data_IF_139296104132
#
_entry.id   IF_139296104132
#
_cell.length_a   1.000
_cell.length_b   1.000
_cell.length_c   1.000
_cell.angle_alpha   90.00
_cell.angle_beta   90.00
_cell.angle_gamma   90.00
#
_symmetry.space_group_name_H-M   'P 1'
#
loop_
_entity.id
_entity.type
_entity.pdbx_description
1 polymer ?
#
# COMPACT_ATOMS: atom_id res chain seq x y z
N UNK A 1 55.54 -8.49 -9.79
CA UNK A 1 54.32 -8.41 -10.29
C UNK A 1 54.10 -7.15 -11.01
N UNK A 2 53.22 -7.69 -11.49
CA UNK A 2 52.55 -6.48 -12.66
C UNK A 2 51.93 -5.43 -11.65
N UNK A 3 52.16 -4.32 -12.43
CA UNK A 3 51.31 -3.14 -11.49
C UNK A 3 49.84 -3.46 -11.28
N UNK A 4 49.63 -3.88 -12.46
CA UNK A 4 48.14 -4.23 -12.24
C UNK A 4 47.42 -4.92 -11.54
N UNK A 5 47.92 -6.16 -11.27
CA UNK A 5 47.97 -7.16 -10.28
C UNK A 5 48.13 -6.84 -8.54
N UNK A 6 48.95 -5.68 -8.44
CA UNK A 6 49.11 -5.01 -7.49
C UNK A 6 48.07 -3.91 -7.18
N UNK A 7 47.65 -3.33 -8.08
CA UNK A 7 46.68 -2.41 -7.79
C UNK A 7 45.15 -3.00 -7.38
N UNK A 8 44.75 -4.46 -8.21
CA UNK A 8 44.07 -5.21 -8.12
C UNK A 8 43.50 -5.91 -6.64
N UNK A 9 45.43 -5.74 -5.93
CA UNK A 9 45.32 -6.22 -4.55
C UNK A 9 45.01 -5.52 -3.46
N UNK A 10 46.05 -4.18 -3.61
CA UNK A 10 45.25 -3.30 -3.32
C UNK A 10 43.58 -2.84 -2.55
N UNK A 11 43.15 -2.64 -4.02
CA UNK A 11 41.59 -2.49 -4.29
C UNK A 11 41.41 -3.71 -3.31
N UNK A 12 41.30 -4.70 -3.38
CA UNK A 12 40.33 -5.46 -2.99
C UNK A 12 40.30 -5.67 -1.00
N UNK A 13 41.91 -5.36 -0.86
CA UNK A 13 42.00 -5.41 0.52
C UNK A 13 41.50 -3.83 1.19
N UNK A 14 41.69 -2.69 0.73
CA UNK A 14 40.63 -1.63 0.87
C UNK A 14 39.12 -1.88 0.73
N UNK A 15 38.53 -2.75 0.08
CA UNK A 15 36.98 -3.28 0.27
C UNK A 15 37.08 -4.43 1.24
N UNK A 16 37.64 -5.08 1.42
CA UNK A 16 38.03 -6.18 3.04
C UNK A 16 37.69 -4.83 4.05
N UNK A 17 38.44 -4.20 4.10
CA UNK A 17 38.69 -3.22 5.36
C UNK A 17 37.19 -2.55 5.51
N UNK A 18 36.65 -1.97 4.47
CA UNK A 18 35.65 -1.45 4.32
C UNK A 18 34.30 -2.21 4.88
N UNK A 19 34.22 -3.48 4.13
CA UNK A 19 33.09 -4.21 4.27
C UNK A 19 33.12 -5.62 5.45
N UNK A 20 34.27 -5.90 5.43
CA UNK A 20 33.97 -6.95 6.52
C UNK A 20 34.89 -6.91 7.69
N UNK A 21 35.31 -5.95 7.57
CA UNK A 21 36.41 -5.43 9.18
C UNK A 21 36.60 -3.82 9.75
N UNK A 22 35.06 -3.32 9.35
CA UNK A 22 35.18 -1.29 9.73
C UNK A 22 35.66 -1.14 10.87
N UNK A 23 37.11 -1.02 11.49
CA UNK A 23 37.50 -0.75 12.32
C UNK A 23 38.06 0.93 12.30
N UNK A 24 37.98 1.82 12.84
CA UNK A 24 38.44 3.23 13.19
C UNK A 24 40.12 2.72 11.87
N UNK A 25 41.25 2.30 13.01
CA UNK A 25 41.99 1.59 12.00
C UNK A 25 42.21 1.43 10.94
N UNK A 26 41.06 0.82 10.10
CA UNK A 26 40.95 0.05 8.86
C UNK A 26 40.78 1.14 7.61
N UNK A 27 39.56 2.30 8.76
CA UNK A 27 39.32 3.60 7.57
C UNK A 27 40.94 4.45 7.92
N UNK A 28 41.46 4.79 8.43
CA UNK A 28 42.68 5.36 8.56
C UNK A 28 43.54 4.77 7.30
N UNK A 29 43.60 3.41 7.30
CA UNK A 29 44.29 2.79 6.22
C UNK A 29 44.16 3.22 4.83
N UNK A 30 42.05 2.99 5.08
CA UNK A 30 41.65 3.49 3.34
C UNK A 30 42.11 4.86 3.04
N UNK A 31 42.38 5.64 3.69
CA UNK A 31 41.99 7.30 3.76
C UNK A 31 43.87 7.39 3.30
N UNK A 32 44.68 6.80 4.10
CA UNK A 32 46.22 7.03 3.46
C UNK A 32 46.48 6.23 2.38
N UNK A 33 45.40 5.93 1.43
CA UNK A 33 45.83 5.61 0.20
C UNK A 33 45.30 6.66 -0.73
N UNK A 34 44.36 7.57 -0.37
CA UNK A 34 43.59 8.67 -1.21
C UNK A 34 44.80 9.99 -1.66
N UNK A 35 44.30 10.38 -2.70
CA UNK A 35 45.27 11.95 -2.59
C UNK A 35 44.40 13.30 -2.15
N UNK A 36 45.28 14.28 -2.32
CA UNK A 36 44.76 15.41 -1.60
C UNK A 36 43.69 15.54 -2.62
N UNK A 37 43.49 15.48 -3.84
CA UNK A 37 42.84 16.21 -4.78
C UNK A 37 41.03 14.84 -4.93
N UNK A 38 40.86 13.69 -3.80
CA UNK A 38 40.30 12.57 -3.94
C UNK A 38 38.91 13.33 -4.16
N UNK A 39 38.21 12.35 -5.06
CA UNK A 39 36.82 13.02 -5.29
C UNK A 39 35.95 11.57 -5.32
N UNK A 40 34.57 10.91 -4.86
CA UNK A 40 34.23 10.30 -4.78
C UNK A 40 32.14 10.42 -5.40
N UNK A 41 32.02 9.55 -5.71
CA UNK A 41 30.16 9.05 -6.30
C UNK A 41 30.12 7.95 -5.78
N UNK A 42 29.07 8.09 -4.29
CA UNK A 42 28.82 6.25 -4.07
C UNK A 42 27.56 5.89 -4.20
N UNK A 43 27.05 4.89 -3.86
CA UNK A 43 25.64 4.18 -4.36
C UNK A 43 24.23 5.03 -3.90
N UNK A 44 24.79 6.19 -2.80
CA UNK A 44 23.63 6.89 -2.17
C UNK A 44 23.39 8.30 -3.19
N UNK A 45 22.36 8.67 -3.08
CA UNK A 45 21.75 9.64 -4.01
C UNK A 45 22.78 11.01 -3.17
N UNK A 46 23.29 11.53 -2.16
CA UNK A 46 23.41 12.39 -1.41
C UNK A 46 25.29 11.83 -1.50
N UNK A 47 25.94 10.82 -1.84
CA UNK A 47 26.84 10.45 -1.32
C UNK A 47 27.58 11.31 -2.70
N UNK A 48 28.01 12.40 -3.27
CA UNK A 48 28.57 13.52 -3.91
C UNK A 48 29.90 13.85 -3.42
N UNK A 49 31.21 13.34 -3.22
CA UNK A 49 32.12 14.28 -2.73
C UNK A 49 33.23 14.51 -3.45
N UNK A 50 33.21 15.84 -3.41
CA UNK A 50 34.22 16.91 -4.61
C UNK A 50 35.55 17.21 -3.52
N UNK A 51 35.85 17.08 -3.08
CA UNK A 51 37.08 16.98 -1.70
C UNK A 51 36.99 16.22 -0.81
N UNK A 52 38.89 16.01 -0.95
CA UNK A 52 39.69 14.87 0.25
C UNK A 52 38.44 15.14 1.56
N UNK A 53 38.20 16.29 1.79
CA UNK A 53 37.84 16.37 3.29
C UNK A 53 36.20 16.23 3.35
N UNK A 54 35.76 16.39 2.27
CA UNK A 54 33.75 15.96 1.93
C UNK A 54 33.66 14.72 2.10
N UNK A 55 34.88 13.74 1.48
CA UNK A 55 34.95 12.50 1.29
C UNK A 55 35.13 11.80 3.13
N UNK A 56 36.16 12.21 3.39
CA UNK A 56 36.48 11.98 4.96
C UNK A 56 35.41 12.21 5.87
N UNK A 57 34.65 13.13 6.20
CA UNK A 57 33.19 13.65 6.87
C UNK A 57 32.25 12.85 6.32
N UNK A 58 32.14 12.38 4.91
CA UNK A 58 30.85 11.74 4.31
C UNK A 58 31.40 10.26 5.04
N UNK A 59 32.59 9.96 4.80
CA UNK A 59 32.90 8.08 5.59
C UNK A 59 33.01 8.15 6.34
N UNK A 60 33.38 9.03 7.73
CA UNK A 60 33.38 9.02 9.16
C UNK A 60 31.86 9.19 9.59
N UNK A 61 30.70 9.83 9.14
CA UNK A 61 29.07 9.44 9.10
C UNK A 61 28.80 8.05 8.92
N UNK A 62 29.22 7.81 7.82
CA UNK A 62 28.38 6.17 7.89
C UNK A 62 29.25 5.10 8.11
N UNK A 63 30.27 5.59 9.16
CA UNK A 63 30.87 4.42 9.93
C UNK A 63 30.02 3.70 11.18
N UNK A 64 29.10 4.69 12.07
CA UNK A 64 28.20 3.95 13.09
C UNK A 64 27.18 3.18 12.43
N UNK A 65 26.70 3.47 11.13
CA UNK A 65 26.28 2.46 10.90
C UNK A 65 26.47 1.18 10.29
N UNK A 66 27.85 1.54 9.19
CA UNK A 66 28.48 0.54 8.52
C UNK A 66 29.16 -0.80 9.81
N UNK A 67 29.70 -0.23 11.07
CA UNK A 67 30.20 -1.14 12.01
C UNK A 67 29.44 -1.58 12.64
N UNK A 68 27.81 -1.29 12.57
CA UNK A 68 27.22 -2.67 13.08
C UNK A 68 26.04 -3.23 12.35
N UNK A 69 26.84 -3.84 10.89
CA UNK A 69 26.07 -4.61 9.77
C UNK A 69 27.53 -5.60 9.73
N UNK A 70 26.98 -6.51 9.47
CA UNK A 70 28.28 -7.72 9.08
C UNK A 70 28.15 -8.22 8.09
N UNK A 71 28.92 -8.07 6.97
CA UNK A 71 28.92 -8.26 5.87
C UNK A 71 29.17 -9.61 5.16
N UNK A 72 28.88 -10.81 4.41
CA UNK A 72 29.68 -11.68 3.68
C UNK A 72 29.69 -11.68 2.15
N UNK A 73 31.09 -11.47 1.82
CA UNK A 73 31.28 -11.29 -0.27
C UNK A 73 30.51 -12.67 -0.36
N UNK A 74 29.97 -12.52 -0.97
CA UNK A 74 29.37 -14.03 -1.99
C UNK A 74 29.93 -13.82 -3.42
N UNK A 75 30.18 -12.76 -3.95
CA UNK A 75 31.30 -12.67 -5.31
C UNK A 75 32.01 -11.76 -5.61
N UNK A 76 33.33 -11.34 -6.03
CA UNK A 76 33.93 -10.17 -6.07
C UNK A 76 34.95 -10.62 -7.46
N UNK A 77 35.00 -9.26 -8.39
CA UNK A 77 36.05 -9.53 -9.52
C UNK A 77 36.60 -8.22 -9.45
N UNK A 78 38.27 -8.35 -10.21
CA UNK A 78 38.77 -6.90 -9.89
C UNK A 78 39.40 -6.87 -11.58
N UNK A 79 40.04 -6.23 -12.24
CA UNK A 79 40.39 -5.71 -13.30
C UNK A 79 41.42 -4.55 -13.13
N UNK A 80 42.24 -4.01 -13.90
CA UNK A 80 42.99 -3.16 -13.81
C UNK A 80 43.62 -2.81 -15.25
N UNK A 81 43.58 -1.87 -15.61
CA UNK A 81 43.79 -1.11 -17.34
C UNK A 81 45.12 -0.20 -16.53
N UNK A 82 45.78 -0.33 -17.68
CA UNK A 82 46.99 1.39 -17.41
C UNK A 82 46.79 2.23 -17.83
N UNK A 83 46.19 3.09 -17.92
CA UNK A 83 45.99 4.77 -18.84
C UNK A 83 47.12 5.34 -19.46
N UNK A 84 48.13 5.63 -18.58
CA UNK A 84 49.77 5.68 -18.38
C UNK A 84 50.89 4.77 -17.88
N UNK A 85 52.04 5.58 -17.61
CA UNK A 85 53.02 4.84 -16.74
C UNK A 85 52.70 5.25 -15.35
N UNK A 86 52.33 6.23 -15.00
CA UNK A 86 51.72 6.81 -14.02
C UNK A 86 50.68 6.71 -13.40
N UNK A 87 49.78 6.41 -14.33
CA UNK A 87 47.91 6.10 -14.14
C UNK A 87 47.39 5.00 -14.31
N UNK A 88 46.44 4.77 -13.93
CA UNK A 88 45.64 3.17 -13.98
C UNK A 88 44.32 3.88 -13.44
N UNK A 89 43.42 2.51 -14.34
CA UNK A 89 41.92 2.42 -13.77
C UNK A 89 42.20 0.89 -13.18
N UNK A 90 41.18 0.84 -12.41
CA UNK A 90 40.56 -0.58 -11.27
C UNK A 90 39.34 -0.65 -11.45
N UNK A 91 38.62 -1.80 -12.11
CA UNK A 91 37.06 -1.43 -12.02
C UNK A 91 36.98 -2.93 -11.30
N UNK A 92 35.47 -3.51 -11.16
CA UNK A 92 35.36 -4.60 -10.81
C UNK A 92 33.63 -4.29 -9.71
N UNK A 93 33.43 -5.53 -9.77
CA UNK A 93 32.48 -6.11 -8.50
C UNK A 93 32.22 -6.81 -7.34
N UNK A 94 31.39 -6.42 -6.88
CA UNK A 94 31.18 -6.91 -5.04
C UNK A 94 29.96 -6.79 -4.66
N UNK A 95 29.77 -8.46 -4.45
CA UNK A 95 28.56 -8.78 -4.10
C UNK A 95 28.45 -9.39 -2.81
N UNK A 96 27.98 -8.39 -1.70
CA UNK A 96 27.71 -8.65 -0.25
C UNK A 96 25.94 -9.02 0.05
N UNK A 97 26.19 -9.64 1.25
CA UNK A 97 25.31 -10.09 1.94
C UNK A 97 25.13 -10.00 3.48
N UNK A 98 24.54 -9.36 4.37
CA UNK A 98 24.45 -9.11 5.64
C UNK A 98 24.40 -10.88 6.58
N UNK A 99 25.15 -10.64 7.06
CA UNK A 99 25.13 -12.25 7.85
C UNK A 99 23.88 -12.47 8.98
N UNK A 100 23.54 -11.53 10.09
CA UNK A 100 22.65 -11.45 10.62
C UNK A 100 21.39 -10.21 10.72
N UNK A 101 20.76 -10.05 9.59
CA UNK A 101 19.70 -9.40 9.88
C UNK A 101 18.97 -9.21 11.56
N UNK A 102 18.50 -8.08 11.99
CA UNK A 102 17.48 -8.13 13.17
C UNK A 102 16.20 -8.60 12.50
N UNK A 103 15.75 -9.19 13.79
CA UNK A 103 14.58 -9.86 13.16
C UNK A 103 13.24 -8.71 12.81
N UNK A 104 12.38 -8.69 11.98
CA UNK A 104 11.35 -7.76 11.26
C UNK A 104 12.01 -6.80 10.62
N UNK A 105 13.44 -6.96 10.47
CA UNK A 105 14.22 -5.94 9.17
C UNK A 105 14.75 -6.08 7.91
N UNK A 106 14.71 -5.70 6.78
CA UNK A 106 14.48 -6.30 5.59
C UNK A 106 16.51 -6.48 5.61
N UNK A 107 16.66 -7.63 5.19
CA UNK A 107 17.57 -7.95 4.40
C UNK A 107 18.71 -7.23 3.49
N UNK A 108 19.60 -6.50 3.81
CA UNK A 108 20.52 -6.36 3.12
C UNK A 108 21.69 -6.89 2.02
N UNK A 109 21.60 -6.73 1.15
CA UNK A 109 22.12 -7.66 -0.14
C UNK A 109 22.48 -6.52 -0.99
N UNK A 110 23.22 -6.48 -1.69
CA UNK A 110 24.05 -5.48 -2.47
C UNK A 110 25.01 -6.18 -3.19
N UNK A 111 24.25 -6.18 -4.75
CA UNK A 111 25.25 -6.09 -5.65
C UNK A 111 26.07 -5.17 -6.28
N UNK A 112 27.35 -4.40 -6.46
CA UNK A 112 27.93 -3.06 -6.26
C UNK A 112 28.95 -3.36 -8.07
N UNK A 113 29.15 -2.18 -8.35
CA UNK A 113 30.20 -2.24 -9.31
C UNK A 113 30.88 -0.55 -8.95
N UNK A 114 32.36 -0.66 -9.49
CA UNK A 114 32.73 0.79 -8.58
C UNK A 114 34.03 0.64 -10.10
N UNK A 115 34.50 2.03 -9.89
CA UNK A 115 36.04 1.97 -10.69
C UNK A 115 36.67 3.02 -10.20
N UNK A 116 37.68 3.00 -9.88
CA UNK A 116 38.76 3.83 -9.33
C UNK A 116 39.89 4.17 -9.85
N UNK A 117 40.53 5.04 -10.03
CA UNK A 117 41.52 6.11 -10.58
C UNK A 117 42.59 5.78 -9.78
N UNK A 118 43.34 5.95 -10.23
CA UNK A 118 45.08 5.55 -9.30
C UNK A 118 46.03 6.33 -10.50
N UNK A 119 46.66 7.33 -9.28
CA UNK A 119 47.63 8.07 -10.27
C UNK A 119 49.00 7.60 -9.16
N UNK A 120 50.19 7.66 -9.26
CA UNK A 120 51.67 7.37 -8.75
C UNK A 120 51.91 8.75 -8.65
N UNK A 121 52.43 8.83 -7.17
CA UNK A 121 52.76 10.35 -6.99
C UNK A 121 54.29 9.94 -7.76
N UNK A 122 54.99 11.14 -6.70
CA UNK A 122 56.71 11.29 -7.56
C UNK A 122 57.53 10.66 -6.65
N UNK A 123 56.78 10.35 -5.07
CA UNK A 123 57.69 9.29 -4.62
C UNK A 123 57.58 7.86 -4.95
N UNK A 124 57.04 7.78 -5.60
CA UNK A 124 56.17 5.68 -6.44
C UNK A 124 55.21 5.30 -6.02
N UNK A 125 54.33 5.72 -4.58
CA UNK A 125 53.16 5.41 -4.11
C UNK A 125 51.76 5.64 -4.91
N UNK A 126 50.99 4.76 -5.13
CA UNK A 126 49.87 4.95 -6.06
C UNK A 126 48.76 5.39 -4.93
N UNK A 127 48.26 6.25 -5.44
CA UNK A 127 47.20 7.37 -5.07
C UNK A 127 45.87 6.92 -5.24
N UNK A 128 44.37 6.64 -4.92
CA UNK A 128 43.33 6.77 -5.30
C UNK A 128 42.91 8.72 -5.54
N UNK A 129 42.63 8.91 -6.88
CA UNK A 129 42.33 10.16 -7.27
C UNK A 129 40.59 10.28 -7.10
N UNK A 130 40.01 9.21 -7.65
CA UNK A 130 38.68 9.09 -7.86
C UNK A 130 38.14 7.89 -7.65
N UNK A 131 37.08 7.68 -7.02
CA UNK A 131 36.03 6.17 -6.67
C UNK A 131 34.87 6.63 -7.15
N UNK A 132 34.30 5.73 -8.56
CA UNK A 132 32.85 6.03 -8.79
C UNK A 132 32.31 4.81 -8.21
N UNK A 133 31.44 4.40 -6.76
CA UNK A 133 30.30 2.91 -6.62
C UNK A 133 29.13 2.98 -6.87
N UNK A 134 28.70 2.28 -7.90
CA UNK A 134 27.36 2.27 -8.41
C UNK A 134 26.66 0.74 -8.08
N UNK A 135 25.24 0.78 -7.81
CA UNK A 135 24.64 -0.45 -7.90
C UNK A 135 23.42 -0.86 -9.63
N UNK A 136 23.84 -1.73 -9.97
CA UNK A 136 22.88 -2.29 -10.92
C UNK A 136 21.58 -1.92 -10.31
N UNK A 137 20.63 -2.05 -11.17
CA UNK A 137 18.92 -1.37 -11.23
C UNK A 137 18.34 -3.12 -10.92
N UNK A 138 18.23 -3.73 -9.98
CA UNK A 138 18.04 -5.43 -9.37
C UNK A 138 17.14 -6.06 -10.38
N UNK A 139 15.78 -4.88 -10.82
CA UNK A 139 14.85 -5.84 -12.20
C UNK A 139 14.99 -5.77 -13.89
N UNK A 140 16.02 -4.76 -13.86
CA UNK A 140 16.28 -4.75 -15.29
C UNK A 140 16.92 -6.18 -16.20
N UNK A 141 16.31 -6.75 -17.00
CA UNK A 141 16.83 -8.13 -17.69
C UNK A 141 17.67 -7.72 -18.56
N UNK A 142 18.50 -8.79 -19.19
CA UNK A 142 19.65 -9.07 -19.83
C UNK A 142 19.53 -8.12 -21.37
N UNK A 143 18.20 -8.05 -21.50
CA UNK A 143 18.17 -7.46 -22.94
C UNK A 143 17.41 -6.35 -22.63
N UNK A 144 17.39 -5.39 -21.92
CA UNK A 144 17.08 -4.30 -21.37
C UNK A 144 17.86 -3.20 -21.37
N UNK A 145 18.18 -1.80 -21.89
CA UNK A 145 18.93 -0.64 -21.69
C UNK A 145 18.46 0.13 -20.97
N UNK A 146 17.02 0.70 -20.18
CA UNK A 146 16.31 1.49 -19.54
C UNK A 146 15.66 0.62 -18.90
N UNK A 147 15.72 1.16 -17.13
CA UNK A 147 15.17 0.51 -15.87
C UNK A 147 13.57 0.81 -16.31
N UNK A 148 12.75 0.11 -16.97
CA UNK A 148 11.39 0.38 -17.41
C UNK A 148 10.45 -0.65 -16.92
N UNK A 149 11.33 -1.69 -15.85
CA UNK A 149 10.50 -2.95 -15.44
C UNK A 149 9.53 -2.31 -13.62
N UNK A 150 10.13 -1.09 -12.95
CA UNK A 150 9.79 -1.08 -11.75
C UNK A 150 8.42 -0.34 -12.21
N UNK A 151 8.62 0.63 -13.13
CA UNK A 151 7.64 1.20 -12.98
C UNK A 151 6.08 0.65 -13.42
N UNK A 152 6.61 0.09 -14.27
CA UNK A 152 5.51 -1.46 -14.90
C UNK A 152 4.53 -2.34 -13.58
N UNK A 153 6.00 -2.88 -12.81
CA UNK A 153 5.87 -3.83 -11.64
C UNK A 153 4.99 -3.08 -10.28
N UNK A 154 5.33 -1.78 -9.98
CA UNK A 154 4.42 -1.39 -9.34
C UNK A 154 3.33 -0.45 -9.45
N UNK A 155 3.13 -0.38 -11.19
CA UNK A 155 1.71 -0.25 -11.24
C UNK A 155 1.08 -1.33 -11.39
N UNK A 156 1.76 -2.62 -11.69
CA UNK A 156 0.41 -4.05 -11.64
C UNK A 156 0.46 -4.11 -10.01
N UNK A 157 1.40 -3.90 -9.15
CA UNK A 157 1.18 -4.03 -7.66
C UNK A 157 0.46 -2.86 -6.86
N UNK A 158 0.38 -1.67 -7.29
CA UNK A 158 -0.95 -0.81 -6.62
C UNK A 158 -2.27 -1.70 -7.25
N UNK A 159 -2.35 -1.54 -8.61
CA UNK A 159 -3.77 -2.13 -9.17
C UNK A 159 -4.13 -3.51 -8.72
N UNK A 160 -2.69 -4.46 -7.86
CA UNK A 160 -3.22 -5.62 -7.45
C UNK A 160 -4.08 -5.38 -6.18
N UNK A 161 -3.13 -4.18 -4.91
CA UNK A 161 -3.58 -4.03 -4.01
C UNK A 161 -4.91 -2.79 -4.40
N UNK A 162 -5.20 -2.19 -4.83
CA UNK A 162 -6.51 -1.75 -5.24
C UNK A 162 -7.81 -2.74 -5.71
N UNK A 163 -7.47 -3.80 -6.12
CA UNK A 163 -8.08 -4.74 -6.17
C UNK A 163 -8.40 -5.73 -4.91
N UNK A 164 -7.74 -5.87 -3.75
CA UNK A 164 -7.34 -6.51 -2.95
C UNK A 164 -8.09 -5.56 -1.99
N UNK A 165 -7.85 -4.55 -1.84
CA UNK A 165 -8.62 -3.40 -1.30
C UNK A 165 -10.21 -3.65 -1.40
N UNK A 166 -10.66 -3.58 -2.49
CA UNK A 166 -12.26 -3.58 -3.17
C UNK A 166 -12.76 -4.63 -3.02
N UNK A 167 -12.16 -6.04 -3.04
CA UNK A 167 -12.52 -7.18 -2.43
C UNK A 167 -12.76 -7.77 -1.27
N UNK A 168 -12.48 -7.20 -0.54
CA UNK A 168 -11.92 -7.05 1.05
C UNK A 168 -12.84 -5.68 1.37
N UNK A 169 -13.42 -4.96 1.41
CA UNK A 169 -14.22 -3.63 1.44
C UNK A 169 -15.63 -4.32 0.82
N UNK A 170 -16.00 -5.01 -0.05
CA UNK A 170 -17.70 -4.89 -0.87
C UNK A 170 -17.38 -6.40 -0.53
N UNK A 171 -19.29 -6.58 -0.72
CA UNK A 171 -19.96 -7.30 -0.75
C UNK A 171 -19.65 -8.12 -1.84
N UNK A 172 -19.45 -9.33 -2.53
CA UNK A 172 -19.26 -9.67 -3.81
C UNK A 172 -20.30 -9.87 -4.95
N UNK A 173 -21.09 -10.05 -4.06
CA UNK A 173 -22.47 -10.76 -4.79
C UNK A 173 -23.26 -9.07 -5.25
N UNK A 174 -23.30 -8.16 -4.61
CA UNK A 174 -24.44 -7.14 -4.91
C UNK A 174 -23.39 -6.32 -5.15
N UNK A 175 -21.97 -5.69 -4.69
CA UNK A 175 -21.06 -4.42 -5.06
C UNK A 175 -21.57 -3.43 -4.33
N UNK A 176 -22.02 -3.40 -3.30
CA UNK A 176 -22.30 -2.66 -1.88
C UNK A 176 -21.22 -3.18 -1.28
N UNK A 177 -21.01 -1.92 0.28
CA UNK A 177 -19.95 -2.60 1.31
C UNK A 177 -20.49 -3.71 1.82
N UNK A 178 -19.38 -4.42 2.60
CA UNK A 178 -19.98 -5.57 3.32
C UNK A 178 -19.81 -4.71 4.61
N UNK A 179 -20.61 -5.63 5.54
CA UNK A 179 -20.63 -5.03 7.18
C UNK A 179 -19.90 -4.45 7.77
N UNK A 180 -18.67 -4.44 8.18
CA UNK A 180 -17.49 -4.05 8.66
C UNK A 180 -17.14 -3.03 7.87
N UNK A 181 -16.68 -2.84 7.00
CA UNK A 181 -16.57 -1.52 5.96
C UNK A 181 -17.80 -0.44 5.81
N UNK A 182 -18.63 -1.40 5.87
CA UNK A 182 -20.20 0.00 6.17
C UNK A 182 -19.80 0.49 7.40
N UNK A 183 -20.05 -0.18 8.39
CA UNK A 183 -19.89 0.15 9.82
C UNK A 183 -18.31 1.16 10.01
N UNK A 184 -17.59 0.72 9.32
CA UNK A 184 -16.11 1.82 9.73
C UNK A 184 -16.40 3.00 9.06
N UNK A 185 -16.88 3.23 7.63
CA UNK A 185 -16.96 4.37 7.26
C UNK A 185 -18.42 5.12 8.17
N UNK A 186 -19.38 4.95 8.52
CA UNK A 186 -20.19 5.03 9.64
C UNK A 186 -19.71 5.91 10.72
N UNK A 187 -18.62 5.01 11.02
CA UNK A 187 -17.88 5.49 12.28
C UNK A 187 -17.07 6.94 12.01
N UNK A 188 -16.45 6.99 10.92
CA UNK A 188 -15.33 7.87 10.45
C UNK A 188 -16.10 8.87 10.32
N UNK A 189 -17.77 8.95 9.77
CA UNK A 189 -18.18 10.16 9.61
C UNK A 189 -19.29 10.65 10.74
N UNK A 190 -19.06 9.85 11.95
CA UNK A 190 -20.03 10.31 13.35
C UNK A 190 -18.52 10.82 13.83
N UNK A 191 -17.12 10.95 13.76
CA UNK A 191 -16.36 10.98 14.51
C UNK A 191 -16.12 12.33 13.96
N UNK A 192 -16.35 12.64 12.88
CA UNK A 192 -16.42 14.01 12.30
C UNK A 192 -17.30 15.04 12.57
N UNK A 193 -18.59 14.35 13.03
CA UNK A 193 -19.38 15.20 13.48
C UNK A 193 -20.87 15.35 12.46
N UNK A 194 -20.79 14.71 11.67
CA UNK A 194 -21.76 14.57 10.10
C UNK A 194 -22.89 14.04 10.93
N UNK A 195 -23.85 15.26 10.76
CA UNK A 195 -25.36 14.50 11.12
C UNK A 195 -25.65 13.41 9.43
N UNK A 196 -26.45 12.86 10.00
CA UNK A 196 -27.02 11.26 9.02
C UNK A 196 -28.10 11.11 9.75
N UNK A 197 -29.01 10.58 8.45
CA UNK A 197 -29.89 9.00 8.55
C UNK A 197 -29.37 7.87 8.30
N UNK A 198 -29.45 7.07 9.51
CA UNK A 198 -29.20 5.76 9.27
C UNK A 198 -30.68 4.43 8.79
N UNK A 199 -30.49 3.89 8.06
CA UNK A 199 -31.66 3.35 7.33
C UNK A 199 -30.96 2.00 7.72
N UNK A 200 -31.99 1.20 8.18
CA UNK A 200 -31.45 -0.67 7.88
C UNK A 200 -33.01 -1.28 7.11
N UNK A 201 -32.58 -2.38 5.76
CA UNK A 201 -33.54 -2.50 5.53
C UNK A 201 -33.60 -4.16 4.98
N UNK A 202 -34.96 -4.31 5.44
CA UNK A 202 -35.07 -6.09 5.66
C UNK A 202 -36.17 -7.01 4.59
N UNK A 203 -35.25 -7.89 3.78
CA UNK A 203 -36.44 -8.24 2.54
C UNK A 203 -37.49 -9.03 3.65
N UNK A 204 -38.57 -8.55 3.30
CA UNK A 204 -39.27 -9.09 3.87
C UNK A 204 -40.35 -11.00 3.28
N UNK A 205 -39.71 -11.47 4.05
CA UNK A 205 -40.44 -13.55 4.13
C UNK A 205 -39.37 -13.77 2.94
N UNK A 206 -37.85 -13.46 3.13
CA UNK A 206 -36.67 -13.97 1.72
C UNK A 206 -36.55 -15.33 1.64
N UNK A 207 -36.54 -15.92 2.95
CA UNK A 207 -36.62 -17.11 2.71
C UNK A 207 -37.57 -18.11 2.00
N UNK A 208 -38.87 -17.33 2.00
CA UNK A 208 -40.05 -18.13 1.25
C UNK A 208 -39.82 -17.65 -0.13
N UNK A 209 -38.97 -16.81 -0.87
CA UNK A 209 -38.31 -16.59 -1.80
C UNK A 209 -37.86 -17.28 -2.80
N UNK A 210 -36.28 -17.98 -1.53
CA UNK A 210 -35.51 -19.07 -2.28
C UNK A 210 -36.16 -20.43 -1.90
N UNK A 211 -37.14 -20.38 -0.91
CA UNK A 211 -37.74 -21.74 -1.20
C UNK A 211 -39.06 -22.27 -2.52
N UNK A 212 -39.32 -20.74 -3.07
CA UNK A 212 -40.45 -21.21 -3.69
C UNK A 212 -39.93 -20.76 -5.07
N UNK A 213 -39.33 -19.96 -5.63
CA UNK A 213 -38.71 -19.43 -7.13
C UNK A 213 -36.84 -19.92 -6.87
N UNK A 214 -36.10 -20.64 -5.97
CA UNK A 214 -34.91 -21.57 -5.57
C UNK A 214 -33.77 -19.78 -5.58
N UNK A 215 -32.81 -20.44 -5.03
CA UNK A 215 -31.89 -19.13 -4.67
C UNK A 215 -31.12 -18.58 -5.65
N UNK A 216 -31.18 -18.85 -6.98
CA UNK A 216 -30.68 -18.60 -8.06
C UNK A 216 -31.95 -17.13 -8.06
N UNK A 217 -32.87 -17.25 -7.65
CA UNK A 217 -34.21 -15.64 -8.08
C UNK A 217 -33.61 -14.93 -6.88
N UNK A 218 -33.57 -15.64 -5.49
CA UNK A 218 -33.12 -14.70 -4.51
C UNK A 218 -31.93 -13.44 -4.69
N UNK A 219 -30.94 -14.40 -5.27
CA UNK A 219 -29.59 -13.62 -5.88
C UNK A 219 -29.83 -12.84 -6.52
N UNK A 220 -30.71 -13.16 -7.67
CA UNK A 220 -30.88 -11.74 -8.44
C UNK A 220 -32.07 -10.67 -8.18
N UNK A 221 -32.85 -10.97 -6.80
CA UNK A 221 -33.50 -9.92 -6.27
C UNK A 221 -32.81 -9.19 -5.38
N UNK A 222 -31.29 -9.56 -4.56
CA UNK A 222 -30.92 -9.00 -3.94
C UNK A 222 -29.84 -8.32 -4.72
N UNK A 223 -29.55 -8.76 -5.59
CA UNK A 223 -28.61 -7.83 -6.74
C UNK A 223 -29.00 -6.36 -7.27
N UNK A 224 -30.60 -7.00 -7.98
CA UNK A 224 -31.75 -5.71 -8.28
C UNK A 224 -31.72 -4.68 -6.66
N UNK A 225 -31.95 -5.38 -5.74
CA UNK A 225 -31.77 -4.40 -5.11
C UNK A 225 -30.83 -3.46 -4.54
N UNK A 226 -29.71 -3.77 -4.08
CA UNK A 226 -28.94 -2.91 -4.35
C UNK A 226 -28.46 -2.38 -5.37
N UNK A 227 -28.35 -2.55 -6.87
CA UNK A 227 -28.41 -1.46 -7.85
C UNK A 227 -29.39 0.09 -7.18
N UNK A 228 -30.43 -0.85 -6.86
CA UNK A 228 -31.47 0.25 -6.72
C UNK A 228 -31.02 1.61 -5.62
N UNK A 229 -30.48 0.76 -4.75
CA UNK A 229 -30.11 1.49 -3.43
C UNK A 229 -28.71 2.21 -3.86
N UNK A 230 -27.81 1.98 -4.36
CA UNK A 230 -26.99 2.67 -5.15
C UNK A 230 -27.46 3.93 -6.06
N UNK A 231 -28.55 3.68 -6.94
CA UNK A 231 -28.93 4.77 -7.75
C UNK A 231 -29.57 5.55 -6.68
N UNK A 232 -29.97 4.92 -5.69
CA UNK A 232 -31.07 6.05 -4.76
C UNK A 232 -30.31 7.18 -4.10
N UNK A 233 -28.80 6.34 -3.45
CA UNK A 233 -28.41 7.10 -2.07
C UNK A 233 -26.74 7.41 -2.13
N UNK A 234 -26.18 6.71 -3.17
CA UNK A 234 -24.88 6.45 -3.23
C UNK A 234 -24.40 7.98 -3.68
N UNK A 235 -25.11 9.05 -4.20
CA UNK A 235 -24.39 10.29 -4.32
C UNK A 235 -24.29 11.13 -2.96
N UNK A 236 -25.46 10.76 -1.65
CA UNK A 236 -25.36 11.61 -0.51
C UNK A 236 -25.09 10.61 0.31
N UNK A 237 -24.91 9.48 0.42
CA UNK A 237 -24.46 8.58 1.34
C UNK A 237 -23.51 7.17 1.08
N UNK A 238 -23.59 6.21 1.89
CA UNK A 238 -22.78 4.83 2.18
C UNK A 238 -24.27 4.21 2.05
N UNK A 239 -23.45 3.05 0.98
CA UNK A 239 -24.69 1.83 1.29
C UNK A 239 -23.99 0.17 1.78
N UNK A 240 -24.29 -0.35 2.37
CA UNK A 240 -23.93 -1.82 2.63
C UNK A 240 -24.70 -2.91 3.05
N UNK A 241 -24.59 -3.99 2.78
CA UNK A 241 -25.15 -5.51 3.29
C UNK A 241 -24.47 -5.43 4.40
N UNK A 242 -25.17 -5.88 5.08
CA UNK A 242 -24.92 -6.88 7.04
C UNK A 242 -25.48 -7.52 7.59
N UNK A 243 -26.02 -8.69 6.35
CA UNK A 243 -26.49 -9.65 6.57
C UNK A 243 -26.89 -10.22 5.44
N UNK A 244 -28.20 -11.35 5.14
CA UNK A 244 -28.24 -12.16 4.41
C UNK A 244 -29.02 -11.72 3.59
N UNK A 245 -30.15 -11.22 3.96
CA UNK A 245 -30.96 -10.23 3.07
C UNK A 245 -31.40 -9.01 3.84
N UNK A 246 -30.33 -8.42 4.71
CA UNK A 246 -30.19 -6.89 5.22
C UNK A 246 -29.42 -6.16 4.89
N UNK A 247 -30.04 -5.10 4.61
CA UNK A 247 -29.12 -3.97 3.88
C UNK A 247 -28.97 -3.04 5.02
N UNK A 248 -28.08 -1.96 4.83
CA UNK A 248 -27.93 -0.74 5.66
C UNK A 248 -27.48 0.30 5.08
N UNK A 249 -28.36 1.87 4.76
CA UNK A 249 -27.85 2.61 3.82
C UNK A 249 -27.86 4.13 5.48
N UNK A 250 -26.74 4.87 4.85
CA UNK A 250 -26.94 5.95 5.20
C UNK A 250 -27.03 7.63 4.44
N UNK A 251 -27.71 8.14 4.90
CA UNK A 251 -27.90 10.08 4.55
C UNK A 251 -27.22 10.90 4.57
N UNK A 252 -26.32 11.41 4.12
CA UNK A 252 -25.58 13.38 5.28
C UNK A 252 -26.68 14.09 4.61
N UNK A 253 -27.13 14.24 3.90
CA UNK A 253 -28.03 15.63 3.36
C UNK A 253 -29.02 14.96 4.78
N UNK A 254 -29.35 15.54 6.13
CA UNK A 254 -30.65 15.56 7.09
C UNK A 254 -31.07 16.04 6.77
N UNK A 255 -32.19 15.57 5.25
CA UNK A 255 -33.30 16.35 4.85
C UNK A 255 -34.55 15.72 5.82
N UNK A 256 -35.20 16.40 5.87
CA UNK A 256 -36.59 16.06 7.08
C UNK A 256 -37.15 14.76 6.51
N UNK A 257 -38.01 14.32 7.21
CA UNK A 257 -39.04 12.93 6.98
C UNK A 257 -39.68 12.88 5.49
N UNK A 258 -40.08 14.44 5.45
CA UNK A 258 -40.92 13.95 4.38
C UNK A 258 -39.93 13.98 2.36
N UNK A 259 -38.35 14.43 2.17
CA UNK A 259 -37.81 14.10 1.58
C UNK A 259 -37.17 13.01 1.29
N UNK A 260 -36.67 12.57 2.14
CA UNK A 260 -36.37 10.89 3.03
C UNK A 260 -37.64 10.25 2.25
N UNK A 261 -39.09 10.50 2.79
CA UNK A 261 -40.08 9.47 2.45
C UNK A 261 -40.16 9.50 0.71
N UNK A 262 -39.98 10.52 0.31
CA UNK A 262 -40.36 10.75 -1.46
C UNK A 262 -39.39 9.73 -2.23
N UNK A 263 -37.73 9.61 -1.41
CA UNK A 263 -36.89 8.87 -2.45
C UNK A 263 -37.18 7.54 -2.06
N UNK A 264 -37.49 7.14 -0.48
CA UNK A 264 -38.19 5.64 -0.55
C UNK A 264 -39.64 5.00 -1.50
N UNK A 265 -40.51 5.96 -1.37
CA UNK A 265 -41.63 5.68 -2.15
C UNK A 265 -41.35 5.58 -3.88
N UNK A 266 -40.11 6.28 -4.31
CA UNK A 266 -39.36 5.68 -5.87
C UNK A 266 -38.92 4.80 -5.72
N UNK A 267 -38.31 4.69 -4.73
CA UNK A 267 -37.65 3.13 -4.75
C UNK A 267 -38.40 2.30 -4.48
N UNK A 268 -39.47 1.91 -3.92
CA UNK A 268 -40.30 1.34 -3.59
C UNK A 268 -40.99 0.88 -5.28
N UNK A 269 -41.60 1.83 -5.57
CA UNK A 269 -42.32 1.55 -7.48
C UNK A 269 -41.37 1.19 -8.21
N UNK A 270 -40.33 1.50 -8.31
CA UNK A 270 -39.34 0.53 -9.28
C UNK A 270 -39.16 -0.42 -8.60
N UNK A 271 -38.91 -1.07 -7.35
CA UNK A 271 -38.51 -2.21 -6.85
C UNK A 271 -39.80 -3.20 -7.11
N UNK A 272 -40.75 -2.67 -6.92
CA UNK A 272 -42.18 -3.76 -7.08
C UNK A 272 -42.20 -3.86 -8.31
N UNK A 273 -41.68 -2.79 -9.09
CA UNK A 273 -41.92 -3.20 -10.89
C UNK A 273 -41.14 -4.74 -11.09
N UNK A 274 -39.69 -4.07 -10.50
CA UNK A 274 -38.56 -5.30 -10.99
C UNK A 274 -38.50 -6.65 -10.29
N UNK A 275 -38.84 -6.69 -9.18
CA UNK A 275 -39.31 -7.98 -8.48
C UNK A 275 -40.20 -8.41 -8.83
N UNK A 276 -41.54 -7.69 -9.52
CA UNK A 276 -42.21 -8.50 -10.00
C UNK A 276 -41.69 -9.93 -11.02
N UNK A 277 -40.90 -8.90 -11.89
CA UNK A 277 -40.20 -9.75 -13.52
C UNK A 277 -39.29 -10.79 -12.85
N UNK A 278 -38.47 -10.30 -11.85
CA UNK A 278 -38.06 -11.71 -11.18
C UNK A 278 -38.57 -12.62 -10.61
N UNK A 279 -39.74 -12.56 -10.16
CA UNK A 279 -40.53 -13.36 -9.22
C UNK A 279 -41.81 -13.58 -10.41
N UNK A 280 -41.93 -13.82 -11.21
CA UNK A 280 -42.59 -14.32 -12.34
C UNK A 280 -44.45 -13.76 -11.99
N UNK A 281 -44.45 -12.27 -11.66
CA UNK A 281 -45.75 -11.52 -11.62
C UNK A 281 -46.08 -11.61 -10.24
N UNK A 282 -45.10 -12.32 -9.00
CA UNK A 282 -45.24 -11.87 -7.77
C UNK A 282 -44.15 -10.98 -6.86
N UNK A 283 -44.64 -10.55 -6.00
CA UNK A 283 -43.92 -9.35 -5.50
C UNK A 283 -43.45 -9.91 -4.40
N UNK A 284 -42.20 -9.56 -3.58
CA UNK A 284 -41.65 -9.68 -2.34
C UNK A 284 -41.26 -8.26 -1.97
N UNK A 285 -41.80 -7.72 -0.72
CA UNK A 285 -41.33 -6.57 -0.22
C UNK A 285 -40.12 -6.19 0.54
N UNK A 286 -40.04 -4.86 1.05
CA UNK A 286 -38.98 -4.98 2.51
C UNK A 286 -39.78 -4.10 3.51
N UNK A 287 -38.94 -4.40 4.81
CA UNK A 287 -39.07 -3.58 5.72
C UNK A 287 -38.14 -2.47 6.28
N UNK A 288 -38.06 -1.02 6.31
CA UNK A 288 -37.03 0.13 6.63
C UNK A 288 -37.53 0.60 7.99
N UNK A 289 -36.25 0.39 8.65
CA UNK A 289 -36.31 1.33 9.97
C UNK A 289 -35.17 2.37 10.00
N UNK A 290 -35.61 3.88 10.13
CA UNK A 290 -35.00 4.56 10.30
C UNK A 290 -34.30 5.67 11.61
N UNK A 291 -33.31 5.82 11.74
CA UNK A 291 -33.22 6.59 13.11
C UNK A 291 -31.61 8.02 12.70
N UNK A 292 -32.31 8.99 12.72
CA UNK A 292 -31.18 10.14 13.07
C UNK A 292 -30.44 10.30 14.07
N UNK A 293 -29.07 10.95 13.94
CA UNK A 293 -28.38 11.74 14.53
C UNK A 293 -28.22 12.97 14.51
N UNK A 294 -29.47 13.85 14.45
CA UNK A 294 -29.85 15.59 14.16
C UNK A 294 -29.01 15.97 15.56
N UNK A 295 -29.11 15.67 16.45
CA UNK A 295 -28.80 16.87 17.84
C UNK A 295 -27.99 16.01 18.79
N UNK A 296 -27.46 14.63 18.55
CA UNK A 296 -26.98 13.47 19.83
C UNK A 296 -25.74 13.47 19.12
N UNK A 297 -24.73 13.18 20.11
CA UNK A 297 -23.56 12.56 19.87
C UNK A 297 -23.84 10.81 19.75
N UNK A 298 -24.27 10.46 18.89
CA UNK A 298 -24.75 8.89 19.42
C UNK A 298 -23.48 8.59 18.41
N UNK A 299 -22.85 6.93 18.95
CA UNK A 299 -22.04 6.18 18.85
C UNK A 299 -22.95 4.85 17.24
N UNK A 300 -22.57 4.89 16.41
CA UNK A 300 -23.03 3.60 15.59
C UNK A 300 -23.66 2.89 15.99
N UNK A 301 -23.70 2.06 17.32
CA UNK A 301 -24.12 1.08 17.73
C UNK A 301 -25.61 1.57 18.79
N UNK A 302 -25.15 2.68 18.85
CA UNK A 302 -26.44 3.37 19.65
C UNK A 302 -27.85 3.48 17.88
N UNK A 303 -26.90 4.31 17.10
CA UNK A 303 -28.03 4.40 16.24
C UNK A 303 -28.35 3.26 15.07
N UNK A 304 -27.50 2.16 15.32
CA UNK A 304 -28.00 0.76 14.12
C UNK A 304 -29.07 0.01 15.57
N UNK A 305 -29.06 0.50 16.60
CA UNK A 305 -29.94 -0.09 17.52
C UNK A 305 -31.21 0.51 17.62
N UNK A 306 -30.89 1.60 17.53
CA UNK A 306 -32.79 2.45 17.14
C UNK A 306 -33.15 2.10 15.98
N UNK A 307 -32.18 2.50 15.09
CA UNK A 307 -32.66 1.86 13.76
C UNK A 307 -33.10 0.33 12.88
N UNK A 308 -32.45 -0.57 13.91
CA UNK A 308 -32.81 -2.03 14.25
C UNK A 308 -34.46 -2.63 15.26
N UNK A 309 -34.63 -1.44 16.22
CA UNK A 309 -35.57 -1.11 16.81
C UNK A 309 -37.01 -0.76 15.44
N UNK A 310 -36.50 0.35 14.86
CA UNK A 310 -37.69 0.51 13.49
C UNK A 310 -37.87 -0.32 12.95
N UNK A 311 -36.99 -1.00 12.17
CA UNK A 311 -37.20 -1.94 11.28
C UNK A 311 -38.12 -3.11 11.98
N UNK A 312 -38.17 -3.51 13.63
CA UNK A 312 -38.26 -4.51 14.13
C UNK A 312 -40.44 -3.65 14.27
N UNK A 313 -40.59 -2.44 14.40
CA UNK A 313 -41.71 -2.40 14.26
C UNK A 313 -42.35 -2.00 12.56
N UNK A 314 -42.13 -1.82 12.38
CA UNK A 314 -42.19 -1.83 10.67
C UNK A 314 -42.78 -3.32 10.59
N UNK A 315 -41.62 -4.54 10.60
CA UNK A 315 -42.53 -5.86 10.20
C UNK A 315 -43.65 -5.78 11.15
N UNK A 316 -43.75 -5.53 12.46
CA UNK A 316 -45.12 -6.04 13.18
C UNK A 316 -46.33 -4.78 12.72
N UNK A 317 -46.40 -4.44 12.71
CA UNK A 317 -47.34 -3.66 11.88
C UNK A 317 -48.06 -3.73 10.83
N UNK A 318 -47.23 -4.83 9.49
CA UNK A 318 -47.58 -5.38 8.66
C UNK A 318 -46.98 -5.14 7.37
N UNK A 319 -45.62 -4.99 7.51
CA UNK A 319 -44.06 -4.94 6.70
C UNK A 319 -44.49 -3.93 5.84
N UNK A 320 -43.63 -4.49 4.04
CA UNK A 320 -43.78 -3.42 3.16
C UNK A 320 -43.75 -1.87 3.47
N UNK A 321 -43.21 -1.81 4.00
CA UNK A 321 -42.89 -0.19 4.93
C UNK A 321 -41.80 0.38 5.25
N UNK A 322 -41.56 2.02 6.01
CA UNK A 322 -40.56 2.48 6.72
C UNK A 322 -41.22 2.75 8.21
N UNK A 323 -40.18 2.95 9.07
CA UNK A 323 -40.96 3.32 10.86
C UNK A 323 -39.62 4.01 11.18
N UNK A 324 -39.81 5.44 11.28
CA UNK A 324 -38.90 6.51 11.84
C UNK A 324 -38.82 5.82 13.85
N UNK A 325 -37.63 6.25 14.04
CA UNK A 325 -37.08 5.47 15.07
C UNK A 325 -37.26 6.69 16.22
N UNK A 326 -38.80 6.50 17.05
CA UNK A 326 -38.90 7.53 17.65
C UNK A 326 -38.75 7.15 19.34
N UNK A 327 -38.51 8.04 19.93
CA UNK A 327 -37.95 8.11 21.42
C UNK A 327 -38.87 7.87 22.33
N UNK A 328 -39.30 6.89 23.50
CA UNK A 328 -40.77 6.36 23.64
C UNK A 328 -40.99 7.79 24.97
#
# INVERSE_FOLDING_TARGET
MKIEEYLCGLTKKMCNYYLLNPTEENFGKIIETWSDNFSMIGTGKHEVYTSFEDAVNGIAGNQTEASQIKFEILDEWYQAVMLREDAALVYGGIWVRELMPKEGEALIEMDTRFSIIYVCDEEGNWKMVHLHHSMPYFDQGQDEFYPKALSVKVREAMELVELFKKRSEMDLMTGVYNHESFQKRIEEQLKKGKKLNLYILDLDNFKNVNDTYGHSAGDELLKYLAKLLQKYFKEDGIIGRIGGDEFAMCDFKASGSEESGKRLMALWDEYREGSAKILNGNYSGFSIGIAANEDEKLTYRQLFRRADQAVYQAKNIGKDRYVWYMEK
#
